data_IF_834026499865
#
_entry.id   IF_834026499865
#
_cell.length_a   1.000
_cell.length_b   1.000
_cell.length_c   1.000
_cell.angle_alpha   90.00
_cell.angle_beta   90.00
_cell.angle_gamma   90.00
#
_symmetry.space_group_name_H-M   'P 1'
#
loop_
_entity.id
_entity.type
_entity.pdbx_description
1 polymer ?
#
# COMPACT_ATOMS: atom_id res chain seq x y z
N UNK A 1 36.37 -11.75 -24.35
CA UNK A 1 36.04 -10.60 -23.72
C UNK A 1 34.58 -10.51 -23.41
N UNK A 2 34.05 -10.77 -23.28
CA UNK A 2 32.28 -10.31 -22.70
C UNK A 2 31.78 -9.32 -21.48
N UNK A 3 32.34 -8.53 -21.84
CA UNK A 3 31.49 -7.57 -20.60
C UNK A 3 30.20 -7.76 -20.87
N UNK A 4 30.03 -8.31 -18.90
CA UNK A 4 28.12 -8.06 -19.13
C UNK A 4 28.21 -6.33 -18.81
N UNK A 5 27.69 -5.83 -19.31
CA UNK A 5 26.41 -4.32 -19.18
C UNK A 5 26.23 -5.04 -17.75
N UNK A 6 26.42 -4.26 -16.84
CA UNK A 6 25.82 -4.31 -15.90
C UNK A 6 24.62 -2.97 -16.00
N UNK A 7 23.37 -3.39 -16.23
CA UNK A 7 22.18 -2.76 -16.08
C UNK A 7 22.40 -1.87 -15.05
N UNK A 8 22.95 -0.01 -15.15
CA UNK A 8 22.53 0.75 -14.56
C UNK A 8 21.29 1.20 -14.16
N UNK A 9 20.05 0.29 -14.11
CA UNK A 9 18.71 0.48 -13.55
C UNK A 9 18.64 0.63 -12.65
N UNK A 10 18.40 1.45 -11.82
CA UNK A 10 17.90 1.26 -10.21
C UNK A 10 16.40 0.40 -10.00
N UNK A 11 17.32 -0.90 -8.98
CA UNK A 11 15.90 -1.94 -8.70
C UNK A 11 14.85 -1.27 -8.52
N UNK A 12 13.90 -1.63 -9.16
CA UNK A 12 12.29 -1.21 -9.49
C UNK A 12 11.69 -0.62 -7.92
N UNK A 13 11.91 -1.33 -7.01
CA UNK A 13 11.70 -1.19 -5.73
C UNK A 13 12.20 -0.09 -4.91
N UNK A 14 13.08 0.71 -5.61
CA UNK A 14 14.16 1.99 -4.72
C UNK A 14 13.72 3.12 -5.39
N UNK A 15 12.62 2.80 -7.08
CA UNK A 15 11.90 3.75 -7.25
C UNK A 15 10.45 3.89 -7.30
N UNK A 16 10.08 2.89 -6.66
CA UNK A 16 8.89 3.09 -5.60
C UNK A 16 8.77 3.74 -4.81
N UNK A 17 9.65 3.15 -3.90
CA UNK A 17 9.69 4.04 -2.52
C UNK A 17 10.33 5.45 -2.87
N UNK A 18 10.94 5.74 -3.41
CA UNK A 18 11.13 7.62 -3.72
C UNK A 18 9.81 7.87 -3.96
N UNK A 19 9.08 7.40 -5.36
CA UNK A 19 7.75 7.75 -5.77
C UNK A 19 6.96 7.90 -4.28
N UNK A 20 6.93 6.92 -3.29
CA UNK A 20 6.25 6.70 -2.15
C UNK A 20 6.91 8.00 -1.42
N UNK A 21 7.56 8.67 -0.91
CA UNK A 21 7.96 9.56 -0.02
C UNK A 21 7.57 10.73 -0.56
N UNK A 22 7.93 11.18 -2.41
CA UNK A 22 7.49 12.16 -2.94
C UNK A 22 5.76 12.19 -3.09
N UNK A 23 5.07 11.12 -2.33
CA UNK A 23 3.63 11.15 -2.99
C UNK A 23 3.02 10.86 -4.43
N UNK A 24 4.03 10.38 -5.46
CA UNK A 24 3.75 10.33 -6.51
C UNK A 24 3.24 9.12 -6.53
N UNK A 25 2.13 9.17 -6.46
CA UNK A 25 1.17 7.48 -5.93
C UNK A 25 0.71 7.04 -7.31
N UNK A 26 0.12 7.62 -8.62
CA UNK A 26 -0.13 7.10 -9.58
C UNK A 26 1.42 6.45 -9.94
N UNK A 27 2.62 6.85 -10.40
CA UNK A 27 4.02 6.41 -10.19
C UNK A 27 4.50 5.15 -9.65
N UNK A 28 3.87 5.27 -8.34
CA UNK A 28 3.64 4.48 -7.59
C UNK A 28 2.74 2.90 -8.06
N UNK A 29 1.75 3.30 -8.08
CA UNK A 29 1.00 2.34 -9.11
C UNK A 29 1.51 1.36 -10.19
N UNK A 30 1.95 2.35 -11.12
CA UNK A 30 2.35 1.88 -12.37
C UNK A 30 3.85 1.33 -11.98
N UNK A 31 4.72 1.39 -11.45
CA UNK A 31 5.81 0.58 -10.79
C UNK A 31 5.68 -0.91 -10.02
N UNK A 32 4.95 -0.69 -9.22
CA UNK A 32 4.00 -1.98 -8.72
C UNK A 32 3.58 -3.05 -9.23
N UNK A 33 2.38 -2.53 -10.52
CA UNK A 33 1.97 -3.29 -11.71
C UNK A 33 2.85 -3.98 -12.56
N UNK A 34 3.97 -3.48 -12.85
CA UNK A 34 5.34 -3.73 -13.39
C UNK A 34 6.08 -4.95 -12.58
N UNK A 35 6.00 -4.51 -11.38
CA UNK A 35 6.97 -5.42 -10.29
C UNK A 35 6.56 -6.80 -10.18
N UNK A 36 4.37 -6.39 -9.92
CA UNK A 36 3.74 -7.96 -9.92
C UNK A 36 3.92 -8.75 -11.32
N UNK A 37 3.87 -8.26 -12.19
CA UNK A 37 4.23 -9.33 -13.67
C UNK A 37 5.88 -9.65 -13.50
N UNK A 38 6.75 -8.91 -13.13
CA UNK A 38 8.19 -9.21 -13.59
C UNK A 38 8.78 -9.97 -12.21
N UNK A 39 7.78 -10.22 -11.26
CA UNK A 39 8.61 -10.96 -10.05
C UNK A 39 7.40 -11.43 -9.11
N UNK A 40 6.59 -13.10 -9.39
CA UNK A 40 5.65 -13.61 -9.00
C UNK A 40 5.65 -13.27 -7.48
N UNK A 41 7.10 -13.82 -7.10
CA UNK A 41 7.50 -13.79 -5.44
C UNK A 41 7.19 -12.58 -4.75
N UNK A 42 6.78 -11.81 -5.72
CA UNK A 42 6.66 -10.47 -5.02
C UNK A 42 5.31 -9.77 -5.03
N UNK A 43 4.70 -10.61 -5.55
CA UNK A 43 2.80 -10.17 -5.24
C UNK A 43 2.40 -9.79 -4.28
N UNK A 44 2.35 -10.18 -3.53
CA UNK A 44 1.70 -9.77 -1.65
C UNK A 44 2.35 -7.70 -1.67
N UNK A 45 3.90 -7.78 -2.10
CA UNK A 45 4.33 -6.67 -1.43
C UNK A 45 3.53 -5.83 -3.03
N UNK A 46 3.35 -6.42 -4.02
CA UNK A 46 3.01 -5.84 -5.51
C UNK A 46 1.23 -4.82 -5.04
N UNK A 47 0.45 -6.18 -4.71
CA UNK A 47 -1.05 -5.31 -4.47
C UNK A 47 -1.31 -5.02 -3.05
N UNK A 48 -0.18 -4.86 -2.25
CA UNK A 48 0.12 -3.45 -1.20
C UNK A 48 0.10 -2.61 -1.84
N UNK A 49 1.21 -2.16 -2.50
CA UNK A 49 1.51 -0.95 -3.01
C UNK A 49 0.51 -0.93 -4.07
N UNK A 50 -0.13 -1.23 -4.81
CA UNK A 50 -1.01 -0.82 -5.37
C UNK A 50 -2.36 -0.54 -4.76
N UNK A 51 -2.76 -1.31 -3.74
CA UNK A 51 -3.61 -0.74 -2.82
C UNK A 51 -3.23 0.79 -1.85
N UNK A 52 -2.07 0.67 -1.74
CA UNK A 52 -1.62 2.25 -1.14
C UNK A 52 -2.25 3.13 -1.93
N UNK A 53 -1.36 3.22 -3.06
CA UNK A 53 -1.26 3.91 -4.13
C UNK A 53 -2.63 4.85 -4.68
N UNK A 54 -3.61 4.07 -4.53
CA UNK A 54 -5.02 3.64 -5.11
C UNK A 54 -5.54 4.26 -3.94
N UNK A 55 -5.49 3.87 -2.39
CA UNK A 55 -5.96 4.83 -1.21
C UNK A 55 -5.45 6.26 -1.24
N UNK A 56 -4.42 6.68 -1.37
CA UNK A 56 -3.95 7.64 -1.00
C UNK A 56 -3.90 8.86 -2.62
N UNK A 57 -3.87 8.23 -3.66
CA UNK A 57 -4.25 9.16 -4.54
C UNK A 57 -5.78 9.48 -4.15
N UNK A 58 -6.42 8.50 -4.09
CA UNK A 58 -8.12 9.15 -3.85
C UNK A 58 -8.54 10.15 -2.68
N UNK A 59 -7.37 9.56 -1.53
CA UNK A 59 -7.40 10.75 0.17
C UNK A 59 -7.19 12.24 -0.95
N UNK A 60 -5.74 12.60 -1.50
CA UNK A 60 -5.55 13.63 -2.03
C UNK A 60 -6.52 14.91 -2.45
N UNK A 61 -6.91 13.94 -3.52
CA UNK A 61 -7.77 14.63 -3.70
C UNK A 61 -9.72 14.83 -3.63
N UNK A 62 -10.11 13.67 -2.06
CA UNK A 62 -10.77 13.72 -1.41
C UNK A 62 -10.71 13.20 0.21
N UNK A 63 -10.83 14.34 0.83
CA UNK A 63 -9.99 14.00 2.20
C UNK A 63 -11.07 13.17 2.91
N UNK A 64 -10.96 12.38 3.99
CA UNK A 64 -11.69 12.02 4.73
C UNK A 64 -12.51 12.50 5.73
N UNK A 65 -13.35 13.64 5.36
CA UNK A 65 -14.51 14.20 6.10
C UNK A 65 -16.05 13.38 5.45
N UNK A 66 -16.75 13.68 6.37
CA UNK A 66 -18.14 13.51 6.25
C UNK A 66 -19.02 13.98 4.84
N UNK A 67 -18.33 14.81 4.00
CA UNK A 67 -19.00 15.10 3.15
C UNK A 67 -18.71 14.15 1.79
N UNK A 68 -17.62 13.46 2.24
CA UNK A 68 -16.85 12.83 0.90
C UNK A 68 -17.12 11.39 1.48
N UNK A 69 -18.09 10.75 2.59
CA UNK A 69 -17.82 9.54 2.79
C UNK A 69 -18.90 8.41 1.44
N UNK A 70 -20.06 8.98 1.18
CA UNK A 70 -20.65 8.51 -0.02
C UNK A 70 -19.43 8.20 -1.55
N UNK A 71 -18.96 9.37 -1.57
CA UNK A 71 -17.83 9.30 -2.88
C UNK A 71 -16.89 7.81 -2.18
N UNK A 72 -16.29 7.98 -0.98
CA UNK A 72 -15.45 7.22 -0.86
C UNK A 72 -15.27 5.70 -0.87
N UNK A 73 -16.71 5.66 -0.79
CA UNK A 73 -17.63 4.04 -0.47
C UNK A 73 -17.55 3.47 -1.82
N UNK A 74 -17.71 4.01 -2.74
CA UNK A 74 -17.46 3.98 -4.37
C UNK A 74 -15.70 3.81 -4.88
N UNK A 75 -15.31 5.12 -4.51
CA UNK A 75 -14.19 5.22 -5.30
C UNK A 75 -13.00 4.72 -4.55
N UNK A 76 -12.92 4.02 -3.56
CA UNK A 76 -11.67 2.87 -2.31
C UNK A 76 -12.35 1.66 -2.72
N UNK A 77 -13.16 1.39 -3.55
CA UNK A 77 -13.58 0.16 -3.95
C UNK A 77 -12.26 -0.71 -4.47
N UNK A 78 -11.55 -0.45 -5.74
CA UNK A 78 -10.52 -1.05 -5.76
C UNK A 78 -9.21 -1.00 -4.79
N UNK A 79 -8.94 0.27 -4.15
CA UNK A 79 -8.05 -0.14 -2.97
C UNK A 79 -8.38 -0.51 -1.83
N UNK A 80 -9.80 -1.27 -1.90
CA UNK A 80 -10.19 -1.98 -0.58
C UNK A 80 -9.47 -3.23 -1.44
N UNK A 81 -9.96 -3.93 -2.28
CA UNK A 81 -9.88 -5.29 -3.35
C UNK A 81 -8.50 -5.51 -2.82
N UNK A 82 -7.54 -4.91 -3.67
CA UNK A 82 -6.14 -4.41 -3.26
C UNK A 82 -5.27 -5.27 -1.87
N UNK A 83 -5.41 -4.47 -0.94
CA UNK A 83 -5.21 -4.56 0.03
C UNK A 83 -5.95 -5.77 0.78
N UNK A 84 -7.12 -6.36 0.98
CA UNK A 84 -7.71 -7.23 1.14
C UNK A 84 -6.72 -8.58 0.34
N UNK A 85 -6.34 -8.73 -0.83
CA UNK A 85 -5.89 -9.67 -0.99
C UNK A 85 -4.40 -10.25 -0.18
N UNK A 86 -4.18 -9.07 0.65
CA UNK A 86 -2.59 -9.58 1.45
C UNK A 86 -2.93 -10.02 2.43
N UNK A 87 -3.96 -9.29 3.48
CA UNK A 87 -4.61 -10.06 4.31
C UNK A 87 -4.39 -11.73 4.42
N UNK A 88 -3.41 -12.43 4.12
CA UNK A 88 -3.35 -13.70 4.11
C UNK A 88 -2.02 -14.01 4.77
N UNK A 89 -1.97 -15.44 4.89
CA UNK A 89 -0.47 -16.27 5.46
C UNK A 89 0.57 -15.72 4.52
N UNK A 90 0.33 -15.41 3.07
CA UNK A 90 1.34 -15.28 2.08
C UNK A 90 1.78 -13.22 2.29
N UNK A 91 0.96 -12.91 2.66
CA UNK A 91 1.14 -11.53 3.10
C UNK A 91 1.91 -11.09 4.54
N UNK A 92 1.43 -12.21 5.17
CA UNK A 92 2.50 -12.15 6.24
C UNK A 92 3.86 -12.34 6.47
N UNK A 93 3.74 -13.51 5.88
CA UNK A 93 5.65 -13.90 5.29
C UNK A 93 6.29 -12.57 4.86
N UNK A 94 5.45 -12.13 3.52
CA UNK A 94 6.48 -10.99 2.95
C UNK A 94 6.22 -10.01 3.52
N UNK A 95 5.67 -9.65 5.23
CA UNK A 95 5.92 -8.70 6.12
C UNK A 95 4.77 -7.47 6.13
N UNK A 96 3.76 -7.81 4.69
CA UNK A 96 2.71 -6.33 4.22
C UNK A 96 1.82 -6.36 5.28
N UNK A 97 1.12 -7.86 5.83
CA UNK A 97 -0.30 -7.69 6.16
C UNK A 97 -0.46 -6.70 7.08
N UNK A 98 0.38 -6.59 8.14
CA UNK A 98 0.49 -5.40 9.12
C UNK A 98 -0.27 -3.88 8.34
N UNK A 99 0.71 -3.78 7.87
CA UNK A 99 0.71 -2.59 6.76
C UNK A 99 -0.68 -2.31 6.50
N UNK A 100 -1.44 -3.57 5.68
CA UNK A 100 -2.62 -3.13 5.38
C UNK A 100 -3.70 -3.11 5.72
N UNK A 101 -3.91 -4.22 6.86
CA UNK A 101 -4.36 -3.83 7.95
C UNK A 101 -4.52 -2.04 8.47
N UNK A 102 -3.51 -1.74 8.58
CA UNK A 102 -3.62 -0.25 8.96
C UNK A 102 -3.69 1.02 8.29
N UNK A 103 -3.88 0.30 6.76
CA UNK A 103 -4.48 0.84 5.34
C UNK A 103 -5.81 0.66 5.34
N UNK A 104 -6.42 -0.73 5.67
CA UNK A 104 -7.88 -0.40 5.66
C UNK A 104 -8.36 0.12 6.68
N UNK A 105 -8.04 -0.03 7.85
CA UNK A 105 -8.07 0.86 8.77
C UNK A 105 -8.50 2.17 8.56
N UNK A 106 -7.89 3.17 7.70
CA UNK A 106 -7.48 4.11 7.07
C UNK A 106 -8.55 4.51 6.45
N UNK A 107 -8.87 3.51 5.43
CA UNK A 107 -10.06 3.19 4.25
C UNK A 107 -11.35 3.12 4.96
N UNK A 108 -11.27 2.48 6.35
CA UNK A 108 -12.48 1.51 6.55
C UNK A 108 -13.19 3.32 7.32
N UNK A 109 -12.21 4.30 7.56
CA UNK A 109 -12.72 5.57 8.70
C UNK A 109 -13.18 6.49 7.35
N UNK A 110 -12.60 6.42 6.45
CA UNK A 110 -12.58 7.54 4.96
C UNK A 110 -14.26 7.32 4.45
N UNK A 111 -14.16 5.53 5.05
CA UNK A 111 -15.72 5.13 4.29
C UNK A 111 -16.64 5.73 5.15
N UNK A 112 -16.86 5.38 6.15
CA UNK A 112 -17.86 6.30 7.38
C UNK A 112 -17.99 5.04 8.33
N UNK A 113 -17.24 4.07 8.25
CA UNK A 113 -16.95 2.47 8.51
C UNK A 113 -16.62 2.35 10.41
N UNK A 114 -16.39 3.15 11.15
CA UNK A 114 -15.64 3.38 12.12
C UNK A 114 -15.25 2.32 12.96
N UNK A 115 -16.26 1.39 13.16
CA UNK A 115 -16.19 -0.12 13.96
C UNK A 115 -15.63 -0.89 13.08
N UNK A 116 -15.41 -1.20 11.72
CA UNK A 116 -14.93 -1.76 11.02
C UNK A 116 -12.98 -1.39 10.74
N UNK A 117 -13.02 0.30 10.68
CA UNK A 117 -11.47 0.71 11.20
C UNK A 117 -11.12 0.27 12.40
N UNK A 118 -12.10 0.37 13.40
CA UNK A 118 -11.33 -0.15 14.55
C UNK A 118 -11.20 -1.47 14.86
N UNK A 119 -11.72 -2.21 13.84
CA UNK A 119 -11.30 -4.05 14.43
C UNK A 119 -9.85 -4.39 13.14
N UNK A 120 -9.62 -3.31 12.11
CA UNK A 120 -8.31 -3.37 11.82
C UNK A 120 -7.27 -2.85 12.37
N UNK A 121 -7.12 -1.62 13.09
CA UNK A 121 -6.35 -0.95 13.96
C UNK A 121 -6.03 -2.27 14.97
N UNK A 122 -6.97 -2.86 15.48
CA UNK A 122 -6.68 -4.04 16.61
C UNK A 122 -5.69 -5.23 16.04
N UNK A 123 -6.32 -5.26 14.62
CA UNK A 123 -5.36 -6.82 13.87
C UNK A 123 -4.08 -6.12 13.49
N UNK A 124 -4.02 -4.57 12.84
CA UNK A 124 -2.79 -3.99 12.51
C UNK A 124 -1.48 -3.97 14.41
N UNK A 125 -2.06 -4.22 15.30
CA UNK A 125 -1.01 -4.64 16.61
C UNK A 125 -0.78 -3.31 16.68
N UNK A 126 -1.30 -2.07 16.48
CA UNK A 126 -0.89 -0.57 16.55
C UNK A 126 -0.15 -0.02 17.71
N UNK A 127 -0.57 -1.08 18.99
CA UNK A 127 0.01 -0.60 20.52
C UNK A 127 1.23 -1.42 20.13
N UNK A 128 2.07 -1.99 19.91
CA UNK A 128 3.19 -2.51 19.80
C UNK A 128 4.12 -2.60 18.53
N UNK A 129 3.80 -1.11 17.74
CA UNK A 129 4.45 -0.64 16.93
C UNK A 129 5.52 0.14 17.64
N UNK A 130 6.94 0.00 16.53
CA UNK A 130 8.11 0.47 17.35
C UNK A 130 8.60 1.05 16.26
N UNK A 131 9.05 2.63 16.79
CA UNK A 131 9.94 3.66 16.10
C UNK A 131 11.37 2.87 15.71
N UNK A 132 11.62 2.40 14.05
CA UNK A 132 12.34 2.43 13.70
C UNK A 132 13.94 3.49 13.53
N UNK A 133 14.11 3.46 14.25
CA UNK A 133 15.51 4.58 14.39
C UNK A 133 16.03 4.69 13.09
N UNK A 134 16.18 5.12 12.24
CA UNK A 134 16.59 5.27 10.75
C UNK A 134 18.53 5.79 11.20
N UNK A 135 19.16 5.14 10.28
CA UNK A 135 21.23 5.00 10.81
C UNK A 135 21.25 6.45 9.88
N UNK A 136 21.84 7.65 10.87
CA UNK A 136 22.32 8.87 10.34
C UNK A 136 23.06 9.06 9.20
#
# INVERSE_FOLDING_TARGET
MTGRVKSNTPRIEVEIERNREEANWLKVIELAEQLKEKSPDLVCLSDFLIGEGKLENFLEEWPPVDANINRAKLGLLEAKRSLSLVITEAGIKAGVAMDAHLLLGKLQYACGQYAEGLKHFKMADLQNLSEKKLPL
#
